data_IF_309144161038
#
_entry.id   IF_309144161038
#
_cell.length_a   1.000
_cell.length_b   1.000
_cell.length_c   1.000
_cell.angle_alpha   90.00
_cell.angle_beta   90.00
_cell.angle_gamma   90.00
#
_symmetry.space_group_name_H-M   'P 1'
#
loop_
_entity.id
_entity.type
_entity.pdbx_description
1 polymer ?
#
# COMPACT_ATOMS: atom_id res chain seq x y z
N UNK A 1 -2.07 -22.46 -13.38
CA UNK A 1 -1.38 -22.20 -11.86
C UNK A 1 -1.96 -21.55 -11.02
N UNK A 2 -2.28 -20.96 -9.88
CA UNK A 2 -2.34 -19.98 -8.90
C UNK A 2 -0.97 -19.00 -9.03
N UNK A 3 -1.87 -17.94 -9.32
CA UNK A 3 -0.58 -16.72 -8.87
C UNK A 3 -0.10 -16.66 -7.49
N UNK A 4 1.29 -16.94 -7.47
CA UNK A 4 1.90 -17.16 -5.80
C UNK A 4 1.52 -16.02 -5.18
N UNK A 5 1.61 -15.98 -3.49
CA UNK A 5 1.18 -15.33 -2.71
C UNK A 5 1.77 -13.75 -3.24
N UNK A 6 3.17 -13.91 -3.26
CA UNK A 6 4.15 -12.68 -3.32
C UNK A 6 3.67 -11.95 -4.50
N UNK A 7 2.93 -12.76 -5.25
CA UNK A 7 2.48 -11.94 -6.85
C UNK A 7 0.86 -11.30 -6.33
N UNK A 8 -0.04 -12.00 -5.69
CA UNK A 8 -0.94 -11.50 -5.30
C UNK A 8 -1.14 -10.40 -4.53
N UNK A 9 0.32 -10.08 -3.84
CA UNK A 9 0.72 -8.91 -2.78
C UNK A 9 0.90 -7.57 -3.95
N UNK A 10 1.92 -7.74 -4.58
CA UNK A 10 2.23 -6.81 -5.44
C UNK A 10 1.05 -6.21 -6.48
N UNK A 11 0.03 -7.41 -6.66
CA UNK A 11 -0.72 -6.66 -7.31
C UNK A 11 -2.03 -6.07 -6.63
N UNK A 12 -2.16 -6.12 -5.82
CA UNK A 12 -2.95 -5.52 -4.21
C UNK A 12 -2.45 -4.23 -4.41
N UNK A 13 -0.85 -4.24 -4.27
CA UNK A 13 -0.26 -2.74 -3.76
C UNK A 13 -0.27 -1.86 -4.73
N UNK A 14 0.00 -2.56 -6.00
CA UNK A 14 -0.06 -1.39 -7.34
C UNK A 14 -1.31 -1.32 -7.72
N UNK A 15 -2.81 -1.78 -7.53
CA UNK A 15 -4.20 -0.96 -7.51
C UNK A 15 -4.05 0.20 -6.60
N UNK A 16 -3.97 0.04 -5.13
CA UNK A 16 -3.90 0.47 -4.48
C UNK A 16 -3.14 1.78 -4.54
N UNK A 17 -1.80 1.53 -5.04
CA UNK A 17 -0.98 2.80 -5.36
C UNK A 17 -1.38 3.66 -6.28
N UNK A 18 -1.93 3.18 -7.46
CA UNK A 18 -2.78 3.85 -8.46
C UNK A 18 -3.66 4.63 -7.71
N UNK A 19 -4.95 3.86 -6.90
CA UNK A 19 -5.82 4.98 -6.41
C UNK A 19 -5.18 6.05 -5.37
N UNK A 20 -4.49 6.15 -4.84
CA UNK A 20 -3.47 6.58 -4.39
C UNK A 20 -2.94 7.75 -4.94
N UNK A 21 -2.55 7.56 -5.97
CA UNK A 21 -1.77 8.74 -7.40
C UNK A 21 -2.67 9.23 -7.62
N UNK A 22 -4.40 8.85 -8.06
CA UNK A 22 -5.65 9.76 -8.75
C UNK A 22 -5.68 10.32 -7.88
N UNK A 23 -5.75 10.39 -6.39
CA UNK A 23 -6.44 10.89 -5.41
C UNK A 23 -5.21 11.98 -5.05
N UNK A 24 -3.97 12.05 -5.07
CA UNK A 24 -2.95 12.73 -5.13
C UNK A 24 -3.01 13.82 -6.44
N UNK A 25 -3.12 13.23 -7.30
CA UNK A 25 -3.37 14.26 -8.90
C UNK A 25 -4.37 14.97 -8.02
N UNK A 26 -5.52 14.39 -7.71
CA UNK A 26 -6.45 15.39 -7.91
C UNK A 26 -6.55 16.35 -6.62
N UNK A 27 -5.56 16.11 -5.45
CA UNK A 27 -5.77 17.60 -4.54
C UNK A 27 -4.29 18.33 -5.26
N UNK A 28 -3.54 17.69 -5.71
CA UNK A 28 -2.55 18.77 -6.24
C UNK A 28 -2.71 19.74 -7.61
N UNK A 29 -4.21 19.30 -8.16
CA UNK A 29 -5.18 20.25 -9.15
C UNK A 29 -5.60 20.98 -8.24
N UNK A 30 -6.38 20.84 -7.27
CA UNK A 30 -6.47 21.79 -6.10
C UNK A 30 -5.85 22.40 -5.45
N UNK A 31 -4.84 21.69 -4.93
CA UNK A 31 -3.87 22.96 -4.84
C UNK A 31 -3.28 24.03 -6.08
N UNK A 32 -2.92 23.92 -6.95
CA UNK A 32 -2.62 24.79 -8.54
C UNK A 32 -3.76 25.66 -8.58
N UNK A 33 -4.70 24.97 -8.11
CA UNK A 33 -6.39 26.37 -8.02
C UNK A 33 -6.19 27.13 -6.97
N UNK A 34 -5.26 27.25 -6.05
CA UNK A 34 -5.15 27.84 -4.63
C UNK A 34 -5.50 27.73 -4.20
N UNK A 35 -6.74 26.47 -4.24
CA UNK A 35 -8.11 25.96 -3.29
C UNK A 35 -6.88 25.08 -1.84
N UNK A 36 -7.76 25.43 -0.92
CA UNK A 36 -6.77 24.71 0.24
C UNK A 36 -7.60 23.20 0.12
N UNK A 37 -6.36 22.42 0.66
CA UNK A 37 -7.22 20.83 0.88
C UNK A 37 -7.80 20.85 2.66
N UNK A 38 -8.56 20.15 2.60
CA UNK A 38 -9.58 19.42 3.88
C UNK A 38 -8.30 18.84 5.18
N UNK A 39 -8.46 18.73 6.30
CA UNK A 39 -7.72 18.02 7.37
C UNK A 39 -8.27 16.88 7.15
N UNK A 40 -9.26 16.58 6.24
CA UNK A 40 -9.55 15.59 6.13
C UNK A 40 -8.18 14.58 5.09
N UNK A 41 -8.03 15.50 4.00
CA UNK A 41 -7.37 14.88 3.02
C UNK A 41 -5.77 14.77 3.32
N UNK A 42 -5.38 15.74 4.44
CA UNK A 42 -4.12 15.97 5.44
C UNK A 42 -3.66 14.38 5.65
N UNK A 43 -4.97 14.34 7.00
CA UNK A 43 -5.16 13.00 7.63
C UNK A 43 -4.62 11.91 6.85
N UNK A 44 -5.63 11.95 5.14
CA UNK A 44 -5.70 10.49 4.45
C UNK A 44 -4.06 10.78 4.35
N UNK A 45 -3.41 11.53 3.65
CA UNK A 45 -1.92 12.10 3.16
C UNK A 45 -1.30 11.36 4.19
N UNK A 46 -0.99 11.43 6.02
CA UNK A 46 -0.52 10.97 6.88
C UNK A 46 -0.78 9.23 6.96
N UNK A 47 -1.91 8.90 6.67
CA UNK A 47 -1.81 8.24 7.07
C UNK A 47 -2.35 6.70 5.79
N UNK A 48 -3.36 6.34 5.33
CA UNK A 48 -3.69 5.90 4.25
C UNK A 48 -2.70 6.11 3.16
N UNK A 49 -2.27 7.34 2.69
CA UNK A 49 -1.65 7.55 1.49
C UNK A 49 -0.19 7.21 1.79
N UNK A 50 0.53 6.49 3.11
CA UNK A 50 1.69 6.08 3.15
C UNK A 50 1.57 5.17 3.02
N UNK A 51 2.18 4.33 1.40
CA UNK A 51 2.64 2.86 1.70
C UNK A 51 3.82 2.70 1.65
N UNK A 52 4.72 3.15 2.07
CA UNK A 52 5.95 2.78 2.45
C UNK A 52 6.59 1.76 3.06
N UNK A 53 6.13 1.28 4.06
CA UNK A 53 5.83 0.02 5.22
C UNK A 53 5.31 -1.27 4.11
N UNK A 54 4.19 -0.88 3.70
CA UNK A 54 3.41 -2.17 2.85
C UNK A 54 4.96 -2.36 1.22
N UNK A 55 5.38 -1.59 0.82
CA UNK A 55 5.91 -1.61 -0.61
C UNK A 55 7.62 -2.04 0.42
N UNK A 56 8.10 -1.81 1.46
CA UNK A 56 9.41 -2.24 2.16
C UNK A 56 9.26 -3.96 2.43
N UNK A 57 8.00 -3.95 2.51
CA UNK A 57 7.52 -5.66 3.39
C UNK A 57 7.65 -6.10 2.00
N UNK A 58 7.02 -5.58 0.60
CA UNK A 58 7.17 -6.45 -0.23
C UNK A 58 8.48 -6.70 -0.94
N UNK A 59 9.42 -5.74 -0.94
CA UNK A 59 10.87 -5.88 -1.36
C UNK A 59 11.72 -6.64 -0.47
N UNK A 60 11.49 -6.88 0.77
CA UNK A 60 11.90 -7.81 1.72
C UNK A 60 11.53 -9.25 1.14
N UNK A 61 10.26 -9.42 0.92
CA UNK A 61 9.51 -10.46 -0.21
C UNK A 61 10.60 -10.81 -0.73
N UNK A 62 10.76 -10.22 -1.80
CA UNK A 62 11.27 -10.12 -3.19
C UNK A 62 12.23 -10.38 -3.27
N UNK A 63 13.39 -9.97 -2.65
CA UNK A 63 14.95 -10.74 -2.19
C UNK A 63 15.01 -11.47 -1.59
N UNK A 64 14.04 -12.37 -0.75
CA UNK A 64 14.19 -13.93 -0.06
C UNK A 64 14.01 -14.58 -1.16
N UNK A 65 14.75 -15.80 -1.00
CA UNK A 65 14.36 -16.99 -1.21
C UNK A 65 13.09 -18.31 -1.54
N UNK A 66 12.38 -17.79 -0.65
CA UNK A 66 11.10 -18.13 -1.12
C UNK A 66 10.51 -17.25 -0.01
N UNK A 67 9.29 -17.02 -0.08
CA UNK A 67 7.79 -16.49 0.45
C UNK A 67 8.27 -16.59 1.96
N UNK A 68 8.41 -18.38 1.91
CA UNK A 68 7.44 -18.78 3.32
C UNK A 68 8.82 -17.78 4.55
N UNK A 69 9.88 -17.82 3.79
CA UNK A 69 11.37 -17.74 4.58
C UNK A 69 11.58 -16.13 4.80
N UNK A 70 11.03 -15.92 3.02
CA UNK A 70 10.61 -13.73 3.71
C UNK A 70 9.92 -13.93 5.10
N UNK A 71 8.79 -14.42 4.70
CA UNK A 71 7.67 -13.99 6.28
C UNK A 71 8.04 -14.33 7.35
N UNK A 72 8.56 -15.30 7.62
CA UNK A 72 9.38 -15.61 9.28
C UNK A 72 10.59 -14.86 9.48
N UNK A 73 11.28 -14.09 8.41
CA UNK A 73 11.87 -12.88 8.79
C UNK A 73 11.75 -11.32 9.48
N UNK A 74 10.33 -11.47 9.07
CA UNK A 74 9.57 -10.19 9.63
C UNK A 74 8.87 -10.35 11.08
N UNK A 75 9.23 -8.98 11.11
CA UNK A 75 8.65 -8.80 13.04
C UNK A 75 7.15 -8.83 12.53
N UNK A 76 6.81 -9.03 14.12
CA UNK A 76 5.21 -8.88 14.49
C UNK A 76 4.69 -7.56 13.45
N UNK A 77 5.57 -6.57 13.28
CA UNK A 77 4.93 -5.24 12.52
C UNK A 77 4.79 -5.36 11.18
N UNK A 78 6.06 -6.03 10.45
CA UNK A 78 5.83 -6.45 9.42
C UNK A 78 4.88 -7.44 8.90
N UNK A 79 4.63 -8.48 9.49
CA UNK A 79 3.68 -9.53 9.17
C UNK A 79 2.23 -8.89 9.63
N UNK A 80 1.81 -8.09 10.68
CA UNK A 80 0.49 -7.26 10.74
C UNK A 80 0.50 -6.79 9.18
N UNK A 81 1.25 -6.03 8.53
CA UNK A 81 1.59 -5.58 7.27
C UNK A 81 0.89 -6.10 6.11
N UNK A 82 1.24 -7.42 6.37
CA UNK A 82 1.41 -8.44 4.84
C UNK A 82 -0.29 -9.02 5.15
N UNK A 83 -0.52 -9.00 6.60
CA UNK A 83 -2.41 -9.42 6.92
C UNK A 83 -2.97 -8.67 6.50
N UNK A 84 -2.26 -7.19 6.47
CA UNK A 84 -3.34 -6.07 6.12
C UNK A 84 -3.32 -6.10 5.13
N UNK A 85 -2.11 -6.08 4.02
CA UNK A 85 -2.15 -5.67 2.42
C UNK A 85 -3.04 -7.03 1.81
N UNK A 86 -3.00 -8.51 2.10
CA UNK A 86 -3.60 -9.63 1.85
C UNK A 86 -5.25 -9.49 1.66
N UNK A 87 -5.53 -8.44 3.08
CA UNK A 87 -7.18 -8.22 3.31
C UNK A 87 -7.32 -6.71 2.99
N UNK A 88 -6.93 -5.99 2.60
CA UNK A 88 -6.92 -4.98 1.62
C UNK A 88 -8.38 -5.00 0.95
N UNK A 89 -9.64 -4.17 1.61
CA UNK A 89 -10.69 -4.48 0.88
C UNK A 89 -10.69 -3.65 -0.72
N UNK A 90 -10.95 -4.13 -1.53
CA UNK A 90 -11.22 -3.62 -3.11
C UNK A 90 -12.61 -2.84 -2.35
N UNK A 91 -11.90 -1.47 -2.26
CA UNK A 91 -13.27 -0.77 -2.04
C UNK A 91 -14.56 -1.15 -1.10
N UNK A 92 -13.98 -0.80 0.47
CA UNK A 92 -15.52 -0.48 1.40
C UNK A 92 -16.16 0.41 0.26
N UNK A 93 -17.75 0.05 0.01
CA UNK A 93 -18.82 1.05 -0.09
C UNK A 93 -19.41 1.44 1.18
#
# INVERSE_FOLDING_TARGET
>A
MAPGPLEVLKRGLAKFSKSIKDRKDALTTKLQRKETISSADEHWLDQEANTIDEQCIIDKLDEASDYERGLAKLDDAGKAIVKKSSCMPTVRC
#
